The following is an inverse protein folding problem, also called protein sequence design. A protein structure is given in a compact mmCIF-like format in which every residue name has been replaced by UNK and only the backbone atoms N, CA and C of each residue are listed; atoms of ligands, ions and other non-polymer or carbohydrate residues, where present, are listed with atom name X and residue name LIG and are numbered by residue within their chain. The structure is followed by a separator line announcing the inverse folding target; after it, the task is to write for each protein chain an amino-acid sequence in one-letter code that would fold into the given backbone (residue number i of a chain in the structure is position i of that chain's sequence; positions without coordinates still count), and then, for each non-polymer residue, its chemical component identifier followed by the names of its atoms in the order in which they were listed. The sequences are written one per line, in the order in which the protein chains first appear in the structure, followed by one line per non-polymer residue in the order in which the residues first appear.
data_IF_878508961418
#
_entry.id   IF_878508961418
#
_cell.length_a   1.000
_cell.length_b   1.000
_cell.length_c   1.000
_cell.angle_alpha   90.00
_cell.angle_beta   90.00
_cell.angle_gamma   90.00
#
_symmetry.space_group_name_H-M   'P 1'
#
loop_
_entity.id
_entity.type
_entity.pdbx_description
1 polymer ?
#
# COMPACT_ATOMS: atom_id res chain seq x y z
N UNK A 1 17.69 -3.87 -7.04
CA UNK A 1 16.29 -3.83 -7.22
C UNK A 1 15.80 -1.95 -6.47
N UNK A 2 15.89 -1.61 -7.93
CA UNK A 2 15.22 -0.03 -7.41
C UNK A 2 13.92 0.40 -7.61
N UNK A 3 13.49 -0.39 -6.29
CA UNK A 3 11.93 -0.02 -5.99
C UNK A 3 12.07 1.63 -5.38
N UNK A 4 10.88 2.37 -5.89
CA UNK A 4 10.92 3.86 -5.43
C UNK A 4 9.46 3.94 -4.37
N UNK A 5 8.69 2.88 -4.64
CA UNK A 5 7.59 2.90 -3.72
C UNK A 5 7.58 1.73 -3.06
N UNK A 6 6.80 2.20 -1.45
CA UNK A 6 6.57 1.45 -0.86
C UNK A 6 5.53 1.24 0.03
N UNK A 7 4.83 0.55 -0.05
CA UNK A 7 3.19 0.07 0.50
C UNK A 7 3.37 -0.94 2.01
N UNK A 8 3.28 -0.23 3.12
CA UNK A 8 3.05 -0.91 4.40
C UNK A 8 2.02 -1.30 4.49
N UNK A 9 1.25 -2.17 4.92
CA UNK A 9 -0.18 -3.00 5.10
C UNK A 9 0.03 -4.04 6.23
N UNK A 10 -0.85 -3.08 7.73
CA UNK A 10 -1.17 -4.31 8.60
C UNK A 10 -2.45 -4.74 8.39
N UNK A 11 -2.52 -6.20 8.49
CA UNK A 11 -3.98 -7.10 7.84
C UNK A 11 -4.55 -7.50 9.31
N UNK A 12 -5.39 -6.93 9.42
CA UNK A 12 -6.62 -7.25 9.91
C UNK A 12 -7.85 -8.11 9.69
N UNK A 13 -8.72 -8.87 10.34
CA UNK A 13 -10.36 -9.38 9.97
C UNK A 13 -10.91 -8.89 9.52
N UNK A 14 -11.04 -7.50 9.67
CA UNK A 14 -12.39 -6.92 8.99
C UNK A 14 -12.05 -6.04 8.10
N UNK A 15 -10.61 -5.70 8.51
CA UNK A 15 -10.19 -3.95 7.26
C UNK A 15 -8.60 -4.32 7.34
N UNK A 16 -7.94 -3.56 6.51
CA UNK A 16 -6.68 -3.14 6.92
C UNK A 16 -6.23 -1.93 6.48
N UNK A 17 -4.71 -1.87 7.78
CA UNK A 17 -4.55 -0.30 7.79
C UNK A 17 -3.21 -0.13 6.98
N UNK A 18 -2.96 0.95 6.19
CA UNK A 18 -2.06 1.29 5.15
C UNK A 18 -1.61 2.62 5.03
N UNK A 19 -0.08 2.18 4.09
CA UNK A 19 0.71 3.74 4.02
C UNK A 19 1.33 3.79 3.04
N UNK A 20 1.31 4.36 2.32
CA UNK A 20 2.29 4.70 1.24
C UNK A 20 3.52 5.77 0.86
N UNK A 21 4.69 5.44 0.65
CA UNK A 21 5.84 6.43 0.72
C UNK A 21 6.76 5.98 -0.39
N UNK A 22 7.52 7.16 -0.77
CA UNK A 22 9.29 7.22 -1.47
C UNK A 22 10.08 6.84 -0.72
N UNK A 23 10.32 5.78 -0.76
CA UNK A 23 11.28 4.53 -0.29
C UNK A 23 12.66 5.17 -0.56
N UNK A 24 13.37 6.20 -1.29
CA UNK A 24 14.70 7.19 -1.76
C UNK A 24 14.34 8.36 -1.41
N UNK A 25 13.32 9.09 -1.33
CA UNK A 25 13.31 10.08 -0.51
C UNK A 25 12.95 10.09 0.86
N UNK A 26 11.83 9.29 1.10
CA UNK A 26 11.44 9.25 2.85
C UNK A 26 10.16 9.69 2.77
N UNK A 27 9.68 10.28 1.30
CA UNK A 27 8.17 11.25 1.49
C UNK A 27 6.84 10.69 1.13
N UNK A 28 5.97 10.89 2.26
CA UNK A 28 4.63 10.15 2.96
C UNK A 28 3.64 10.78 1.17
N UNK A 29 3.58 9.64 0.03
CA UNK A 29 2.73 9.42 -1.15
C UNK A 29 1.15 9.86 -0.83
N UNK A 30 0.78 9.12 0.25
CA UNK A 30 -0.28 8.59 0.90
C UNK A 30 -0.26 8.17 2.66
N UNK A 31 -1.02 8.98 2.85
CA UNK A 31 -1.24 9.11 4.42
C UNK A 31 -1.87 8.19 4.97
N UNK A 32 -1.89 7.59 6.15
CA UNK A 32 -2.65 6.32 6.23
C UNK A 32 -4.11 6.40 5.79
N UNK A 33 -4.08 5.22 5.27
CA UNK A 33 -5.74 4.69 4.84
C UNK A 33 -5.97 3.61 5.16
N UNK A 34 -7.26 3.39 5.36
CA UNK A 34 -8.02 2.02 5.47
C UNK A 34 -8.75 1.28 4.80
N UNK A 35 -8.66 -0.25 4.63
CA UNK A 35 -9.69 -0.45 3.16
C UNK A 35 -10.33 -1.86 3.95
N UNK A 36 -11.45 -2.38 3.68
CA UNK A 36 -12.17 -3.14 3.95
C UNK A 36 -11.70 -4.71 3.32
N UNK A 37 -11.48 -5.72 4.12
CA UNK A 37 -11.59 -6.91 4.07
C UNK A 37 -12.44 -7.76 2.58
N UNK A 38 -12.78 -7.23 1.94
CA UNK A 38 -13.67 -7.35 0.94
C UNK A 38 -12.73 -7.10 -0.75
N UNK A 39 -13.67 -7.31 -1.72
CA UNK A 39 -13.60 -7.16 -2.71
C UNK A 39 -13.20 -5.42 -3.37
N UNK A 40 -14.68 -4.77 -2.74
CA UNK A 40 -14.55 -3.69 -3.04
C UNK A 40 -13.42 -2.75 -2.03
N UNK A 41 -12.73 -3.13 -1.55
CA UNK A 41 -11.74 -2.72 -0.49
C UNK A 41 -10.22 -2.94 -0.94
N UNK A 42 -10.11 -4.21 -1.25
CA UNK A 42 -8.79 -4.73 -2.41
C UNK A 42 -9.22 -4.04 -3.86
N UNK A 43 -10.22 -3.81 -4.38
CA UNK A 43 -10.05 -2.95 -5.54
C UNK A 43 -9.82 -1.48 -5.39
N UNK A 44 -10.23 -0.74 -4.41
CA UNK A 44 -9.80 0.64 -4.07
C UNK A 44 -8.00 0.49 -3.68
N UNK A 45 -7.85 -0.11 -3.45
CA UNK A 45 -6.06 -0.38 -3.12
C UNK A 45 -4.99 -0.63 -4.49
N UNK A 46 -6.28 -1.35 -5.01
CA UNK A 46 -5.47 -1.82 -6.64
C UNK A 46 -5.46 -0.51 -7.21
N UNK A 47 -6.07 0.28 -7.15
CA UNK A 47 -6.69 1.59 -8.15
C UNK A 47 -5.49 2.87 -7.59
N UNK A 48 -5.38 2.43 -6.28
CA UNK A 48 -4.42 3.47 -5.94
C UNK A 48 -3.20 2.73 -6.07
N UNK A 49 -2.51 1.65 -5.98
CA UNK A 49 -1.06 1.33 -6.47
C UNK A 49 -0.49 1.11 -7.96
N UNK A 50 -2.00 1.39 -8.66
CA UNK A 50 -1.77 1.30 -10.63
C UNK A 50 -1.36 2.70 -10.88
N UNK A 51 -1.48 3.41 -10.21
CA UNK A 51 -0.95 4.86 -10.15
C UNK A 51 1.03 4.88 -10.29
N UNK A 52 1.39 4.37 -9.70
CA UNK A 52 2.67 3.74 -9.41
C UNK A 52 3.15 2.74 -10.93
N UNK A 53 4.20 2.83 -11.33
CA UNK A 53 5.12 1.91 -12.59
C UNK A 53 5.12 0.58 -11.60
N UNK A 54 4.81 -0.57 -12.52
CA UNK A 54 4.81 -1.63 -11.91
C UNK A 54 6.00 -2.48 -11.10
N UNK A 55 7.38 -1.85 -11.74
CA UNK A 55 8.62 -2.32 -11.68
C UNK A 55 8.91 -1.23 -10.05
N UNK A 56 8.14 -0.75 -9.94
CA UNK A 56 8.58 0.74 -8.61
C UNK A 56 7.86 0.20 -7.18
N UNK A 57 7.05 -0.51 -6.92
CA UNK A 57 6.09 -0.94 -6.02
C UNK A 57 6.98 -1.73 -5.61
N UNK A 58 7.10 -1.76 -4.05
CA UNK A 58 7.28 -3.03 -3.34
C UNK A 58 6.45 -3.14 -2.14
N UNK A 59 5.59 -4.04 -1.44
CA UNK A 59 4.75 -4.54 -0.87
C UNK A 59 4.98 -4.98 0.16
N UNK A 60 5.30 -4.05 1.20
CA UNK A 60 5.70 -5.36 2.94
C UNK A 60 4.13 -5.20 3.62
N UNK A 61 3.91 -6.42 3.96
CA UNK A 61 2.51 -7.15 4.71
C UNK A 61 3.26 -7.62 6.04
N UNK A 62 2.60 -7.03 7.55
CA UNK A 62 2.34 -7.19 8.10
C UNK A 62 1.06 -8.00 8.68
N UNK A 63 1.27 -9.42 9.31
CA UNK A 63 -0.16 -9.94 9.94
C UNK A 63 0.09 -10.32 11.38
N UNK A 64 -0.97 -9.65 12.20
CA UNK A 64 -0.80 -9.43 13.20
C UNK A 64 -1.94 -10.34 14.57
#
# INVERSE_FOLDING_TARGET
MNHSIFVGIDVAKHHHDAYIFDSKTGEVITEHFKFNNDSGGFESLVTLINQFPNNSVLIGVEAT
#
